data_IF_188858489952
#
_entry.id   IF_188858489952
#
_cell.length_a   1.000
_cell.length_b   1.000
_cell.length_c   1.000
_cell.angle_alpha   90.00
_cell.angle_beta   90.00
_cell.angle_gamma   90.00
#
_symmetry.space_group_name_H-M   'P 1'
#
loop_
_entity.id
_entity.type
_entity.pdbx_description
1 polymer ?
#
# COMPACT_ATOMS: atom_id res chain seq x y z
N UNK A 1 -27.37 9.30 2.45
CA UNK A 1 -26.33 8.14 2.50
C UNK A 1 -25.14 8.97 2.71
N UNK A 2 -24.56 8.84 3.93
CA UNK A 2 -23.10 9.55 4.26
C UNK A 2 -21.91 9.25 3.31
N UNK A 3 -20.78 9.94 2.44
CA UNK A 3 -20.24 9.14 1.84
C UNK A 3 -19.48 8.71 2.86
N UNK A 4 -18.35 7.75 3.43
CA UNK A 4 -17.80 6.88 4.37
C UNK A 4 -16.33 8.02 4.39
N UNK A 5 -15.58 7.73 5.37
CA UNK A 5 -14.72 8.76 5.53
C UNK A 5 -13.40 8.14 5.03
N UNK A 6 -12.44 8.87 4.46
CA UNK A 6 -11.43 8.35 3.53
C UNK A 6 -11.04 7.68 4.82
N UNK A 7 -10.44 7.64 5.48
CA UNK A 7 -9.58 6.92 6.73
C UNK A 7 -11.03 5.35 6.65
N UNK A 8 -11.72 5.31 6.37
CA UNK A 8 -12.87 3.96 6.29
C UNK A 8 -12.93 3.54 4.70
N UNK A 9 -12.59 4.19 4.02
CA UNK A 9 -12.27 3.78 2.58
C UNK A 9 -10.77 2.89 2.73
N UNK A 10 -10.05 3.35 3.14
CA UNK A 10 -8.71 2.94 3.32
C UNK A 10 -8.43 1.59 4.34
N UNK A 11 -9.46 1.59 5.86
CA UNK A 11 -8.99 0.62 6.24
C UNK A 11 -9.93 -0.59 5.24
N UNK A 12 -11.30 -0.26 5.26
CA UNK A 12 -11.89 -1.67 4.31
C UNK A 12 -10.99 -2.31 3.08
N UNK A 13 -10.19 -1.31 2.39
CA UNK A 13 -9.67 -1.61 1.01
C UNK A 13 -8.53 -2.58 1.39
N UNK A 14 -7.47 -1.98 2.93
CA UNK A 14 -6.67 -2.94 3.65
C UNK A 14 -7.08 -4.05 3.79
N UNK A 15 -8.71 -4.48 4.80
CA UNK A 15 -8.62 -5.53 5.19
C UNK A 15 -9.24 -6.33 3.81
N UNK A 16 -9.65 -6.43 2.89
CA UNK A 16 -10.40 -6.72 1.74
C UNK A 16 -8.63 -7.62 1.32
N UNK A 17 -7.64 -6.60 0.75
CA UNK A 17 -6.56 -6.82 0.12
C UNK A 17 -5.10 -7.76 1.07
N UNK A 18 -5.42 -8.00 2.23
CA UNK A 18 -4.84 -8.51 2.80
C UNK A 18 -4.77 -10.06 3.39
N UNK A 19 -6.43 -10.33 2.97
CA UNK A 19 -6.83 -11.60 2.90
C UNK A 19 -6.71 -12.47 2.08
N UNK A 20 -6.03 -12.20 0.96
CA UNK A 20 -5.66 -12.93 -0.44
C UNK A 20 -4.26 -12.84 -0.76
N UNK A 21 -3.39 -13.33 -1.29
CA UNK A 21 -2.13 -13.52 -2.16
C UNK A 21 -2.18 -12.08 -2.35
N UNK A 22 -0.98 -11.03 -2.91
CA UNK A 22 -1.45 -9.99 -3.44
C UNK A 22 -0.87 -9.96 -4.73
N UNK A 23 -0.61 -11.19 -5.16
CA UNK A 23 -0.68 -11.29 -7.17
C UNK A 23 -2.14 -11.35 -7.56
N UNK A 24 -3.14 -11.78 -6.62
CA UNK A 24 -4.69 -12.17 -6.90
C UNK A 24 -5.47 -11.06 -6.01
N UNK A 25 -4.94 -9.87 -5.93
CA UNK A 25 -5.73 -8.54 -5.27
C UNK A 25 -7.00 -8.13 -5.74
N UNK A 26 -7.80 -7.71 -5.24
CA UNK A 26 -9.03 -7.61 -5.89
C UNK A 26 -8.60 -6.02 -6.52
N UNK A 27 -8.87 -5.86 -7.44
CA UNK A 27 -9.02 -4.59 -8.48
C UNK A 27 -8.92 -3.46 -7.72
N UNK A 28 -10.15 -3.38 -7.24
CA UNK A 28 -11.11 -2.25 -7.06
C UNK A 28 -10.63 -1.96 -5.44
N UNK A 29 -10.37 -2.77 -4.83
CA UNK A 29 -10.07 -2.39 -3.48
C UNK A 29 -8.55 -1.73 -3.13
N UNK A 30 -7.90 -2.30 -4.19
CA UNK A 30 -6.25 -1.86 -4.48
C UNK A 30 -6.13 -0.68 -5.28
N UNK A 31 -7.14 -0.20 -6.11
CA UNK A 31 -7.10 1.32 -6.31
C UNK A 31 -8.00 1.80 -5.76
N UNK A 32 -9.01 1.65 -4.81
CA UNK A 32 -9.69 2.50 -3.58
C UNK A 32 -8.24 2.50 -2.69
N UNK A 33 -7.64 1.73 -2.12
CA UNK A 33 -6.62 2.01 -1.35
C UNK A 33 -5.51 2.74 -1.67
N UNK A 34 -4.80 3.03 -2.77
CA UNK A 34 -4.20 3.92 -4.01
C UNK A 34 -4.70 5.45 -4.23
N UNK A 35 -5.75 5.02 -4.22
CA UNK A 35 -6.60 6.31 -4.15
C UNK A 35 -6.43 7.46 -2.98
N UNK A 36 -6.83 6.46 -2.24
CA UNK A 36 -6.74 7.00 -0.47
C UNK A 36 -5.54 7.30 -0.08
N UNK A 37 -4.55 6.93 -0.22
CA UNK A 37 -3.23 6.51 0.35
C UNK A 37 -2.86 8.32 -0.60
N UNK A 38 -3.13 7.96 -2.03
CA UNK A 38 -2.22 9.54 -3.06
C UNK A 38 -2.91 10.54 -3.00
N UNK A 39 -4.24 10.94 -2.83
CA UNK A 39 -4.90 11.87 -3.17
C UNK A 39 -5.89 12.24 -2.30
N UNK A 40 -6.16 11.52 -0.78
CA UNK A 40 -7.33 11.79 0.07
C UNK A 40 -6.49 12.86 1.17
N UNK A 41 -7.13 12.93 1.63
CA UNK A 41 -6.77 13.70 3.43
C UNK A 41 -7.16 12.76 4.42
N UNK A 42 -6.62 11.26 3.91
CA UNK A 42 -7.15 10.18 5.09
C UNK A 42 -5.89 10.20 6.23
N UNK A 43 -6.35 10.22 7.48
CA UNK A 43 -5.22 10.02 8.46
C UNK A 43 -5.04 8.29 8.36
N UNK A 44 -3.52 8.53 8.03
CA UNK A 44 -2.86 7.45 7.17
C UNK A 44 -1.95 6.29 9.04
N UNK A 45 -2.25 6.72 10.05
CA UNK A 45 -1.45 7.06 11.04
C UNK A 45 -3.02 6.53 12.08
N UNK A 46 -3.55 6.90 11.83
CA UNK A 46 -5.21 6.61 12.60
C UNK A 46 -5.64 5.13 12.06
N UNK A 47 -5.78 5.24 11.16
CA UNK A 47 -6.18 4.33 9.99
C UNK A 47 -5.00 2.82 10.01
N UNK A 48 -4.03 3.05 10.09
CA UNK A 48 -2.58 1.88 10.71
C UNK A 48 -3.02 1.53 12.10
N UNK A 49 -3.34 2.15 13.24
CA UNK A 49 -3.69 1.92 14.26
C UNK A 49 -4.62 0.99 14.36
N UNK A 50 -5.45 1.47 13.65
CA UNK A 50 -7.11 0.65 13.88
C UNK A 50 -7.24 -0.68 13.17
N UNK A 51 -6.32 -0.61 11.84
CA UNK A 51 -5.78 -1.83 11.35
C UNK A 51 -5.75 -2.83 12.36
N UNK A 52 -3.81 -2.38 13.14
CA UNK A 52 -3.13 -3.04 13.73
C UNK A 52 -4.21 -4.06 15.09
N UNK A 53 -4.96 -3.08 15.25
CA UNK A 53 -5.79 -3.69 16.40
C UNK A 53 -6.81 -4.74 16.14
N UNK A 54 -7.11 -4.82 14.70
CA UNK A 54 -8.14 -5.51 14.49
C UNK A 54 -7.79 -6.95 13.85
N UNK A 55 -6.00 -7.03 13.07
CA UNK A 55 -5.44 -8.04 12.52
C UNK A 55 -4.46 -8.30 13.58
N UNK A 56 -4.70 -9.91 14.14
CA UNK A 56 -3.05 -10.24 14.49
C UNK A 56 -2.21 -11.27 13.64
N UNK A 57 -2.94 -11.46 12.30
CA UNK A 57 -2.10 -12.27 12.01
C UNK A 57 -1.09 -11.91 11.08
N UNK A 58 0.53 -11.81 11.20
CA UNK A 58 1.75 -11.65 10.81
C UNK A 58 1.54 -11.52 9.19
N UNK A 59 1.38 -12.34 8.51
CA UNK A 59 1.46 -12.72 7.11
C UNK A 59 0.40 -11.40 6.26
N UNK A 60 -0.64 -11.10 7.00
CA UNK A 60 -1.87 -10.15 6.93
C UNK A 60 -1.31 -8.57 7.26
N UNK A 61 -0.46 -8.73 8.45
CA UNK A 61 0.23 -6.98 8.51
C UNK A 61 1.26 -6.77 7.70
N UNK A 62 2.47 -8.00 7.37
CA UNK A 62 2.95 -7.63 6.45
C UNK A 62 2.67 -7.37 5.16
N UNK A 63 1.52 -7.77 4.76
CA UNK A 63 0.89 -7.62 3.45
C UNK A 63 0.60 -5.88 3.34
N UNK A 64 -0.41 -5.73 4.92
CA UNK A 64 -0.70 -3.90 4.54
C UNK A 64 0.73 -3.65 4.76
N UNK A 65 1.61 -3.58 5.41
CA UNK A 65 2.82 -2.44 5.28
C UNK A 65 4.09 -2.84 3.98
N UNK A 66 4.03 -3.94 3.62
CA UNK A 66 4.31 -3.70 2.08
C UNK A 66 2.98 -3.40 0.87
N UNK A 67 2.34 -2.86 1.21
CA UNK A 67 1.46 -1.96 0.32
C UNK A 67 1.39 -0.66 0.36
N UNK A 68 1.34 -0.39 1.50
CA UNK A 68 1.51 1.31 1.95
C UNK A 68 2.77 1.91 1.51
N UNK A 69 4.52 0.94 1.80
CA UNK A 69 5.24 1.35 1.45
C UNK A 69 5.85 1.42 0.21
N UNK A 70 5.09 -0.23 -0.83
CA UNK A 70 4.55 0.37 -2.17
C UNK A 70 4.37 1.48 -2.93
N UNK A 71 3.08 1.72 -2.38
CA UNK A 71 2.18 2.70 -2.59
C UNK A 71 3.32 4.55 -2.53
N UNK A 72 4.29 4.51 -1.49
CA UNK A 72 5.48 5.92 -1.59
C UNK A 72 6.12 5.56 -2.55
N UNK A 73 6.15 4.17 -3.74
CA UNK A 73 7.59 4.36 -4.71
C UNK A 73 6.97 5.15 -6.16
N UNK A 74 5.61 5.39 -6.34
CA UNK A 74 5.00 5.89 -7.37
C UNK A 74 5.48 7.78 -7.61
N UNK A 75 5.08 7.88 -8.79
CA UNK A 75 5.68 9.43 -9.06
C UNK A 75 4.39 10.38 -8.57
N UNK A 76 3.50 9.57 -8.53
CA UNK A 76 2.31 10.83 -8.74
C UNK A 76 2.18 11.20 -6.52
N UNK A 77 2.68 10.33 -6.17
CA UNK A 77 3.41 10.92 -4.95
C UNK A 77 3.58 11.80 -4.13
N UNK A 78 2.97 12.75 -3.67
CA UNK A 78 4.14 14.24 -3.16
C UNK A 78 4.90 13.77 -1.87
N UNK A 79 5.42 14.33 -1.80
CA UNK A 79 6.77 14.21 -0.47
C UNK A 79 6.14 14.33 1.10
N UNK A 80 5.14 15.08 0.90
CA UNK A 80 4.19 14.79 1.94
C UNK A 80 3.60 14.11 2.15
N UNK A 81 2.98 13.60 1.53
CA UNK A 81 2.14 12.32 1.53
C UNK A 81 2.71 11.01 2.01
N UNK A 82 4.12 11.07 1.39
CA UNK A 82 5.26 9.63 1.38
C UNK A 82 5.34 9.87 2.99
N UNK A 83 6.06 11.22 3.33
CA UNK A 83 6.37 11.19 4.56
C UNK A 83 5.06 10.95 5.76
N UNK A 84 4.14 11.19 5.43
CA UNK A 84 2.71 10.60 6.31
C UNK A 84 2.28 8.97 6.12
N UNK A 85 2.95 8.65 4.78
CA UNK A 85 3.13 7.01 5.24
C UNK A 85 3.94 6.38 5.93
N UNK A 86 5.04 6.96 5.75
CA UNK A 86 6.50 6.91 6.41
C UNK A 86 5.86 6.94 8.08
N UNK A 87 5.59 7.53 8.51
CA UNK A 87 4.94 7.58 9.85
C UNK A 87 4.07 6.75 10.35
N UNK A 88 3.00 6.33 9.59
CA UNK A 88 2.44 5.57 9.63
C UNK A 88 3.01 4.07 9.40
N UNK A 89 3.88 3.78 8.68
CA UNK A 89 4.77 2.59 8.54
C UNK A 89 5.73 2.08 9.51
N UNK A 90 6.21 3.24 10.34
CA UNK A 90 6.92 2.51 11.84
C UNK A 90 5.63 2.07 12.53
N UNK A 91 4.51 1.99 12.94
CA UNK A 91 3.55 1.31 13.63
C UNK A 91 3.63 -0.20 12.84
N UNK A 92 3.83 -0.47 11.52
CA UNK A 92 4.15 -2.06 10.94
C UNK A 92 5.38 -2.12 11.15
N UNK A 93 6.45 -1.43 11.47
CA UNK A 93 7.71 -1.48 11.42
C UNK A 93 7.94 -2.41 13.09
N UNK A 94 7.12 -2.27 13.82
CA UNK A 94 7.07 -2.23 15.25
C UNK A 94 6.58 -3.51 15.68
N UNK A 95 5.63 -3.70 14.83
CA UNK A 95 4.44 -4.88 15.04
C UNK A 95 5.17 -6.46 13.92
N UNK A 96 5.69 -6.23 13.14
CA UNK A 96 6.46 -6.70 11.80
C UNK A 96 7.64 -6.26 11.33
N UNK A 97 8.72 -6.36 12.10
CA UNK A 97 9.78 -6.24 11.56
C UNK A 97 10.33 -6.54 10.34
N UNK A 98 11.00 -5.82 9.28
CA UNK A 98 11.34 -6.23 7.81
C UNK A 98 12.89 -7.01 8.30
N UNK A 99 12.69 -8.26 7.21
CA UNK A 99 13.71 -9.67 7.65
C UNK A 99 14.80 -8.67 6.59
N UNK A 100 16.26 -9.35 6.80
CA UNK A 100 17.07 -9.10 6.54
C UNK A 100 17.22 -9.84 5.35
N UNK A 101 17.34 -8.59 3.82
CA UNK A 101 17.49 -9.79 2.20
C UNK A 101 19.18 -9.64 2.57
N UNK A 102 19.39 -11.04 2.05
CA UNK A 102 20.09 -11.65 1.98
C UNK A 102 20.44 -11.41 0.46
N UNK A 103 20.61 -10.12 -0.23
CA UNK A 103 21.38 -10.18 -1.69
C UNK A 103 21.46 -11.49 -2.17
N UNK A 104 20.58 -12.66 -2.81
CA UNK A 104 20.74 -13.65 -3.96
C UNK A 104 21.50 -13.64 -4.79
N UNK A 105 22.72 -13.77 -5.15
CA UNK A 105 23.49 -13.13 -6.08
C UNK A 105 22.86 -13.72 -7.50
N UNK A 106 22.65 -12.94 -8.33
CA UNK A 106 22.41 -12.98 -9.66
C UNK A 106 20.81 -14.21 -10.12
N UNK A 107 20.19 -13.65 -9.41
CA UNK A 107 18.50 -14.43 -10.00
C UNK A 107 18.37 -13.77 -11.44
N UNK A 108 18.21 -15.50 -12.41
CA UNK A 108 17.72 -15.07 -13.81
C UNK A 108 16.58 -14.12 -14.04
N UNK A 109 16.80 -13.22 -14.75
CA UNK A 109 15.36 -12.04 -15.21
C UNK A 109 14.06 -12.61 -14.43
N UNK A 110 13.97 -13.59 -15.05
CA UNK A 110 12.74 -14.48 -15.50
C UNK A 110 12.33 -14.98 -13.68
N UNK A 111 12.85 -14.68 -12.68
CA UNK A 111 13.06 -15.02 -11.28
C UNK A 111 12.77 -13.60 -10.63
N UNK A 112 13.02 -12.24 -11.21
CA UNK A 112 12.80 -10.87 -10.16
C UNK A 112 11.52 -10.75 -9.78
N UNK A 113 11.89 -11.44 -7.87
CA UNK A 113 10.85 -11.38 -6.78
C UNK A 113 10.90 -9.86 -6.70
N UNK A 114 9.94 -9.40 -6.28
CA UNK A 114 9.84 -7.68 -5.83
C UNK A 114 10.22 -7.90 -4.34
N UNK A 115 11.69 -7.33 -4.34
CA UNK A 115 12.80 -7.12 -3.14
C UNK A 115 12.28 -6.20 -2.25
N UNK A 116 11.12 -5.60 -1.91
CA UNK A 116 10.51 -4.98 -1.56
C UNK A 116 9.33 -6.08 -0.91
N UNK A 117 8.36 -6.84 -1.78
CA UNK A 117 7.59 -7.68 -0.65
C UNK A 117 8.92 -8.84 0.10
N UNK A 118 10.08 -9.51 -0.38
CA UNK A 118 10.79 -10.29 0.25
C UNK A 118 11.26 -9.13 1.26
N UNK A 119 11.64 -7.95 1.61
CA UNK A 119 12.39 -7.42 2.74
C UNK A 119 10.76 -7.23 3.89
N UNK A 120 9.81 -7.18 3.65
CA UNK A 120 8.33 -7.68 4.81
C UNK A 120 8.49 -9.03 4.56
N UNK A 121 8.94 -9.88 4.68
CA UNK A 121 8.70 -11.32 4.14
C UNK A 121 7.65 -12.31 3.87
N UNK A 122 7.28 -11.58 2.73
CA UNK A 122 6.65 -12.08 1.87
C UNK A 122 7.15 -12.70 0.69
N UNK A 123 6.49 -13.97 0.21
CA UNK A 123 6.91 -14.43 -0.80
C UNK A 123 6.22 -14.51 -2.39
N UNK A 124 5.56 -13.19 -1.99
CA UNK A 124 4.09 -12.62 -3.04
C UNK A 124 4.20 -11.21 -3.34
N UNK A 125 4.44 -10.50 -4.24
CA UNK A 125 4.16 -8.66 -4.03
C UNK A 125 2.64 -8.92 -5.25
N UNK A 126 2.50 -7.75 -5.37
CA UNK A 126 1.33 -7.15 -6.62
C UNK A 126 1.54 -8.56 -7.69
N UNK A 127 2.70 -8.72 -8.34
CA UNK A 127 3.04 -8.86 -9.30
C UNK A 127 2.43 -8.21 -10.78
N UNK A 128 1.45 -8.48 -11.69
CA UNK A 128 0.86 -7.93 -12.63
C UNK A 128 -0.16 -6.79 -12.46
N UNK A 129 -0.63 -7.17 -10.86
CA UNK A 129 -1.58 -6.43 -10.25
C UNK A 129 -1.09 -4.61 -10.19
N UNK A 130 0.22 -4.67 -9.99
CA UNK A 130 0.28 -3.03 -10.06
C UNK A 130 -0.12 -2.49 -11.14
N UNK A 131 -0.31 -3.01 -12.37
CA UNK A 131 -0.57 -2.23 -13.49
C UNK A 131 -2.06 -1.30 -13.50
N UNK A 132 -3.09 -2.01 -12.92
CA UNK A 132 -4.26 -1.91 -12.81
C UNK A 132 -4.17 -0.75 -12.17
N UNK A 133 -3.16 0.39 -11.45
CA UNK A 133 -3.01 1.28 -10.72
C UNK A 133 -2.02 2.31 -11.50
N UNK A 134 -1.33 2.11 -12.91
CA UNK A 134 -0.75 2.72 -14.30
C UNK A 134 -1.96 4.33 -14.49
N UNK A 135 -3.38 4.00 -14.60
CA UNK A 135 -3.50 5.05 -14.62
C UNK A 135 -4.08 6.01 -14.51
N UNK A 136 -3.79 5.75 -12.89
CA UNK A 136 -3.73 6.64 -12.17
C UNK A 136 -2.55 7.59 -11.28
N UNK A 137 -1.61 7.53 -12.05
CA UNK A 137 -0.17 7.83 -11.72
C UNK A 137 0.05 8.94 -12.40
N UNK A 138 -1.11 9.51 -13.81
CA UNK A 138 -1.11 10.84 -14.44
C UNK A 138 -1.23 11.93 -13.93
N UNK A 139 0.38 12.87 -14.37
CA UNK A 139 0.15 13.95 -14.38
C UNK A 139 -1.48 14.73 -14.52
N UNK A 140 -2.30 14.07 -15.20
CA UNK A 140 -3.45 14.78 -15.49
C UNK A 140 -4.54 14.44 -14.69
N UNK A 141 -4.31 12.88 -14.33
CA UNK A 141 -5.41 12.29 -13.50
C UNK A 141 -5.37 13.25 -12.03
N UNK A 142 -3.71 13.32 -11.82
CA UNK A 142 -3.64 14.06 -10.17
C UNK A 142 -3.82 15.64 -10.34
N UNK A 143 -4.00 16.53 -11.36
CA UNK A 143 -4.63 17.88 -11.76
C UNK A 143 -6.09 17.48 -11.30
N UNK A 144 -7.03 16.60 -11.91
CA UNK A 144 -8.28 16.82 -11.90
C UNK A 144 -8.49 16.38 -10.43
N UNK A 145 -7.61 15.65 -9.78
CA UNK A 145 -8.07 14.97 -8.00
C UNK A 145 -7.81 16.06 -7.33
N UNK A 146 -6.56 17.29 -7.52
CA UNK A 146 -6.45 18.47 -7.13
C UNK A 146 -7.81 19.60 -7.36
N UNK A 147 -8.38 19.94 -8.43
CA UNK A 147 -9.39 20.95 -9.04
C UNK A 147 -10.43 20.34 -7.96
N UNK A 148 -10.74 18.69 -7.97
CA UNK A 148 -11.87 18.34 -7.40
C UNK A 148 -12.26 18.67 -6.10
N UNK A 149 -10.56 19.50 -5.29
CA UNK A 149 -10.81 19.58 -3.89
C UNK A 149 -11.20 21.19 -3.43
N UNK A 150 -11.15 22.40 -4.87
CA UNK A 150 -10.81 23.40 -4.93
C UNK A 150 -11.78 24.38 -5.00
#
# INVERSE_FOLDING_TARGET
>A
MTKPSNGQVLSAALDTLVKNPLDHADDAALVSMAKAVWYSSADLISAAQAFLSQHTDEVEQRRAGYLLERLTRFSCVTDSRALEVFNALELFLRSTPKQAITSQTAVALRKRRDELALSWGLKEGLGLKVQTLLPFQTRHYEAEQRAAFV
#
